data_IF_026825698929
#
_entry.id   IF_026825698929
#
_cell.length_a   1.000
_cell.length_b   1.000
_cell.length_c   1.000
_cell.angle_alpha   90.00
_cell.angle_beta   90.00
_cell.angle_gamma   90.00
#
_symmetry.space_group_name_H-M   'P 1'
#
loop_
_entity.id
_entity.type
_entity.pdbx_description
1 polymer ?
#
# COMPACT_ATOMS: atom_id res chain seq x y z
N UNK A 1 -5.47 -19.66 -17.06
CA UNK A 1 -4.89 -19.95 -15.96
C UNK A 1 -4.12 -18.28 -16.00
N UNK A 2 -4.53 -17.71 -15.03
CA UNK A 2 -3.35 -16.09 -14.61
C UNK A 2 -1.93 -16.33 -13.68
N UNK A 3 -1.38 -15.70 -14.00
CA UNK A 3 -0.25 -15.93 -13.80
C UNK A 3 0.00 -15.44 -12.25
N UNK A 4 -0.99 -15.06 -11.65
CA UNK A 4 -0.94 -15.06 -10.15
C UNK A 4 -1.26 -16.10 -9.26
N UNK A 5 -2.20 -17.49 -9.94
CA UNK A 5 -2.67 -18.05 -9.35
C UNK A 5 -1.71 -19.50 -8.62
N UNK A 6 -0.33 -19.09 -9.43
CA UNK A 6 0.86 -19.87 -8.89
C UNK A 6 1.20 -19.89 -7.99
N UNK A 7 1.32 -18.01 -7.38
CA UNK A 7 1.78 -17.58 -6.03
C UNK A 7 1.63 -18.47 -4.88
N UNK A 8 2.18 -18.96 -4.19
CA UNK A 8 2.01 -19.75 -2.66
C UNK A 8 2.23 -18.59 -2.21
N UNK A 9 1.18 -18.53 -0.81
CA UNK A 9 1.23 -17.78 0.12
C UNK A 9 1.11 -18.38 1.63
N UNK A 10 1.88 -18.37 1.96
CA UNK A 10 1.65 -18.44 3.40
C UNK A 10 1.18 -17.13 4.55
N UNK A 11 0.04 -17.74 4.78
CA UNK A 11 -0.59 -16.87 5.56
C UNK A 11 -0.94 -17.50 7.14
N UNK A 12 -0.51 -17.02 8.22
CA UNK A 12 -0.52 -17.65 9.58
C UNK A 12 -2.42 -17.52 9.79
N UNK A 13 -3.09 -18.13 10.51
CA UNK A 13 -4.57 -18.01 10.60
C UNK A 13 -5.15 -17.09 11.35
N UNK A 14 -4.32 -16.05 11.38
CA UNK A 14 -4.39 -14.39 11.89
C UNK A 14 -4.12 -14.19 11.11
N UNK A 15 -3.71 -13.96 10.29
CA UNK A 15 -3.83 -13.40 8.81
C UNK A 15 -4.55 -13.97 7.69
N UNK A 16 -5.54 -15.01 7.68
CA UNK A 16 -6.69 -14.93 7.26
C UNK A 16 -8.09 -14.53 7.82
N UNK A 17 -8.03 -14.69 8.94
CA UNK A 17 -9.21 -13.59 9.89
C UNK A 17 -8.93 -12.52 9.63
N UNK A 18 -7.81 -11.52 9.56
CA UNK A 18 -7.51 -10.18 9.40
C UNK A 18 -8.07 -10.33 7.67
N UNK A 19 -7.71 -11.28 6.50
CA UNK A 19 -8.57 -10.54 5.37
C UNK A 19 -9.58 -10.94 5.57
N UNK A 20 -10.34 -11.60 6.01
CA UNK A 20 -11.62 -12.29 5.81
C UNK A 20 -12.80 -10.83 6.53
N UNK A 21 -11.97 -10.49 7.53
CA UNK A 21 -12.53 -9.26 8.78
C UNK A 21 -12.67 -7.87 7.70
N UNK A 22 -11.67 -7.44 6.45
CA UNK A 22 -11.52 -6.83 5.75
C UNK A 22 -11.73 -6.88 4.23
N UNK A 23 -12.72 -8.23 3.85
CA UNK A 23 -13.17 -8.49 3.26
C UNK A 23 -12.02 -8.73 1.49
N UNK A 24 -10.78 -8.83 2.11
CA UNK A 24 -9.38 -9.27 0.89
C UNK A 24 -9.61 -11.01 0.66
N UNK A 25 -9.55 -10.96 -0.63
CA UNK A 25 -9.50 -12.20 -1.47
C UNK A 25 -8.08 -12.49 -1.40
N UNK A 26 -7.96 -13.75 -0.93
CA UNK A 26 -6.46 -14.35 -1.15
C UNK A 26 -6.33 -13.91 -2.17
N UNK A 27 -6.65 -14.15 -3.70
CA UNK A 27 -6.22 -13.58 -5.29
C UNK A 27 -5.84 -12.13 -5.20
N UNK A 28 -6.72 -11.43 -4.44
CA UNK A 28 -6.18 -9.54 -4.30
C UNK A 28 -5.01 -9.37 -3.95
N UNK A 29 -4.43 -10.64 -3.16
CA UNK A 29 -3.43 -10.83 -2.19
C UNK A 29 -1.78 -11.05 -3.63
N UNK A 30 -2.71 -12.15 -3.70
CA UNK A 30 -1.55 -12.58 -5.32
C UNK A 30 -1.51 -11.61 -6.42
N UNK A 31 -2.43 -11.17 -6.74
CA UNK A 31 -2.41 -10.04 -7.44
C UNK A 31 -1.29 -8.86 -7.39
N UNK A 32 -1.34 -8.15 -6.14
CA UNK A 32 -0.58 -7.13 -5.31
C UNK A 32 0.98 -7.36 -5.32
N UNK A 33 0.83 -9.15 -5.36
CA UNK A 33 2.63 -9.57 -5.28
C UNK A 33 3.28 -9.88 -6.46
N UNK A 34 2.35 -10.38 -7.26
CA UNK A 34 2.52 -10.48 -8.77
C UNK A 34 3.15 -9.09 -9.57
N UNK A 35 2.22 -7.77 -9.71
CA UNK A 35 2.53 -6.78 -9.71
C UNK A 35 3.88 -6.21 -9.33
N UNK A 36 4.08 -6.12 -7.81
CA UNK A 36 5.24 -5.45 -7.15
C UNK A 36 6.42 -6.40 -7.83
N UNK A 37 6.25 -7.74 -8.03
CA UNK A 37 7.55 -9.08 -8.24
C UNK A 37 7.98 -9.03 -9.61
N UNK A 38 6.79 -8.47 -10.47
CA UNK A 38 6.91 -8.16 -12.34
C UNK A 38 7.14 -6.80 -12.67
N UNK A 39 7.54 -5.76 -11.48
CA UNK A 39 7.64 -3.92 -12.05
C UNK A 39 8.73 -3.90 -11.08
N UNK A 40 8.77 -4.08 -9.92
CA UNK A 40 9.72 -3.65 -9.14
C UNK A 40 9.06 -2.62 -8.40
N UNK A 41 7.94 -2.06 -8.68
CA UNK A 41 6.54 -1.54 -7.68
C UNK A 41 6.36 -1.72 -5.83
N UNK A 42 7.51 -1.46 -5.49
CA UNK A 42 7.63 -1.81 -4.19
C UNK A 42 8.53 -1.31 -3.25
N UNK A 43 8.08 -1.30 -1.80
CA UNK A 43 8.82 -0.90 -0.78
C UNK A 43 9.80 -1.69 -0.43
N UNK A 44 11.26 -1.61 0.42
CA UNK A 44 11.68 -2.73 0.77
C UNK A 44 12.00 -2.06 2.37
N UNK A 45 11.76 -2.88 3.48
CA UNK A 45 12.61 -2.29 4.93
C UNK A 45 13.56 -3.38 5.00
N UNK A 46 14.32 -2.01 5.19
CA UNK A 46 15.76 -2.91 5.15
C UNK A 46 16.19 -3.34 6.37
N UNK A 47 15.80 -3.40 7.26
CA UNK A 47 15.92 -3.81 9.00
C UNK A 47 15.71 -5.61 8.75
N UNK A 48 14.36 -5.90 7.96
CA UNK A 48 13.50 -6.80 8.00
C UNK A 48 13.14 -7.73 7.11
N UNK A 49 13.74 -7.32 6.31
CA UNK A 49 13.71 -7.66 4.68
C UNK A 49 12.21 -7.87 4.06
N UNK A 50 11.09 -7.36 5.00
CA UNK A 50 9.87 -7.25 4.37
C UNK A 50 9.94 -5.90 3.23
N UNK A 51 8.66 -6.44 2.42
CA UNK A 51 7.67 -5.66 1.57
C UNK A 51 6.82 -5.02 1.67
N UNK A 52 6.47 -4.09 1.04
CA UNK A 52 5.17 -3.36 1.07
C UNK A 52 5.01 -3.26 -0.72
N UNK A 53 3.72 -3.38 -0.74
CA UNK A 53 3.49 -2.81 -2.46
C UNK A 53 1.85 -2.71 -2.34
N UNK A 54 1.62 -1.84 -3.26
CA UNK A 54 -0.19 -1.59 -3.73
C UNK A 54 -0.12 -2.18 -4.98
N UNK A 55 -1.84 -2.59 -5.46
CA UNK A 55 -2.00 -2.80 -7.20
C UNK A 55 -3.80 -2.29 -7.24
N UNK A 56 -4.14 -1.67 -7.73
CA UNK A 56 -5.45 -1.05 -7.98
C UNK A 56 -6.03 -1.62 -9.43
N UNK A 57 -6.73 -3.14 -9.21
CA UNK A 57 -7.26 -3.37 -10.44
C UNK A 57 -8.37 -2.89 -10.90
N UNK A 58 -9.09 -1.73 -9.95
CA UNK A 58 -10.41 -1.10 -10.37
C UNK A 58 -10.48 -0.03 -9.14
N UNK A 59 -11.33 0.29 -8.79
CA UNK A 59 -12.28 1.26 -7.79
C UNK A 59 -11.10 0.88 -5.99
N UNK A 60 -10.77 -0.05 -6.21
CA UNK A 60 -10.13 -0.47 -4.52
C UNK A 60 -8.47 -0.16 -5.00
N UNK A 61 -7.80 -0.04 -4.48
CA UNK A 61 -6.16 -0.04 -4.25
C UNK A 61 -6.27 -1.21 -2.39
N UNK A 62 -5.10 -2.31 -2.88
CA UNK A 62 -5.12 -3.41 -1.80
C UNK A 62 -3.42 -2.94 -1.81
N UNK A 63 -3.05 -3.16 -0.44
CA UNK A 63 -1.91 -2.89 0.10
C UNK A 63 -1.40 -4.35 0.67
N UNK A 64 -0.22 -4.63 0.76
CA UNK A 64 -0.11 -5.79 0.91
C UNK A 64 1.62 -6.04 1.50
N UNK A 65 2.11 -6.27 2.76
CA UNK A 65 3.45 -6.11 3.62
C UNK A 65 3.32 -7.73 3.24
N UNK A 66 4.23 -8.20 2.76
CA UNK A 66 5.14 -9.45 2.67
C UNK A 66 6.41 -9.69 2.64
N UNK A 67 6.98 -10.85 2.82
CA UNK A 67 8.50 -11.36 2.77
C UNK A 67 8.39 -12.32 1.41
N UNK A 68 9.31 -12.59 0.77
CA UNK A 68 9.65 -13.61 0.23
C UNK A 68 10.60 -14.85 0.54
N UNK A 69 9.75 -16.15 0.56
CA UNK A 69 11.03 -17.49 0.95
C UNK A 69 10.74 -17.91 -0.21
N UNK A 70 11.84 -19.10 -0.16
CA UNK A 70 12.11 -19.98 -1.44
C UNK A 70 11.27 -20.40 -2.03
N UNK A 71 10.15 -20.94 -1.54
CA UNK A 71 9.00 -21.06 -2.27
C UNK A 71 7.40 -20.88 -2.48
N UNK A 72 7.68 -19.42 -1.28
CA UNK A 72 5.87 -18.91 -0.99
C UNK A 72 6.71 -17.46 -0.81
N UNK A 73 5.25 -16.74 -0.32
CA UNK A 73 5.19 -15.28 -0.40
C UNK A 73 4.49 -15.71 1.50
N UNK A 74 5.37 -15.24 2.47
CA UNK A 74 4.82 -14.82 3.81
C UNK A 74 3.83 -13.31 3.89
N UNK A 75 2.86 -13.61 4.24
CA UNK A 75 2.01 -12.64 3.91
C UNK A 75 1.89 -12.01 6.04
N UNK A 76 2.12 -10.42 5.85
CA UNK A 76 1.89 -9.82 7.39
C UNK A 76 0.54 -9.56 7.37
N UNK A 77 0.39 -8.45 6.85
CA UNK A 77 -0.63 -7.75 6.59
C UNK A 77 -1.30 -7.16 5.50
N UNK A 78 -2.59 -7.29 5.12
CA UNK A 78 -3.06 -6.41 3.95
C UNK A 78 -4.30 -5.42 4.48
N UNK A 79 -4.34 -5.05 3.62
CA UNK A 79 -5.90 -3.51 3.80
C UNK A 79 -5.67 -3.08 2.72
N UNK A 80 -7.00 -2.39 2.45
CA UNK A 80 -7.66 -1.22 0.99
C UNK A 80 -7.94 -0.20 1.39
N UNK A 81 -8.06 0.54 0.35
CA UNK A 81 -8.54 1.83 0.47
C UNK A 81 -9.28 2.30 -1.02
N UNK A 82 -10.27 3.33 -0.99
CA UNK A 82 -10.88 3.42 -2.62
C UNK A 82 -9.73 4.80 -3.00
N UNK A 83 -9.39 5.55 -2.35
CA UNK A 83 -8.54 7.02 -2.87
C UNK A 83 -7.65 6.72 -3.51
N UNK A 84 -7.48 7.63 -4.77
CA UNK A 84 -6.51 7.31 -5.73
C UNK A 84 -5.35 8.84 -5.39
N UNK A 85 -4.11 8.49 -5.71
CA UNK A 85 -3.49 9.44 -5.87
C UNK A 85 -3.24 10.25 -7.08
N UNK A 86 -3.38 11.28 -7.44
CA UNK A 86 -3.53 12.47 -8.41
C UNK A 86 -2.09 13.33 -8.31
N UNK A 87 -1.47 12.78 -9.18
CA UNK A 87 0.02 13.66 -9.34
C UNK A 87 -0.47 15.38 -9.83
N UNK A 88 -0.36 16.05 -8.96
CA UNK A 88 0.15 17.47 -9.39
C UNK A 88 -0.13 18.20 -8.18
N UNK A 89 0.84 19.00 -7.61
CA UNK A 89 0.47 20.46 -6.94
C UNK A 89 0.48 20.59 -5.28
N UNK A 90 1.04 21.95 -5.22
CA UNK A 90 2.08 21.82 -3.11
C UNK A 90 0.14 22.65 -2.96
N UNK A 91 0.19 22.69 -1.68
CA UNK A 91 -0.89 23.16 -1.04
C UNK A 91 -0.77 22.75 0.58
N UNK A 92 -0.24 23.53 1.54
CA UNK A 92 -0.18 23.05 3.18
C UNK A 92 -1.23 22.04 3.71
N UNK A 93 -0.95 21.24 5.07
CA UNK A 93 -1.87 20.95 6.00
C UNK A 93 -2.34 19.75 5.87
N UNK A 94 -1.77 18.68 6.00
CA UNK A 94 -2.01 17.44 7.18
C UNK A 94 -0.51 16.91 7.22
N UNK A 95 0.13 16.78 8.92
CA UNK A 95 1.02 16.25 9.13
C UNK A 95 0.90 14.98 10.03
N UNK A 96 1.46 14.29 9.71
CA UNK A 96 2.43 12.70 10.67
C UNK A 96 1.24 11.56 10.05
N UNK A 97 1.97 10.77 9.58
CA UNK A 97 2.24 8.94 10.22
C UNK A 97 3.25 9.14 9.18
N UNK A 98 4.42 8.67 10.21
CA UNK A 98 5.47 7.93 10.23
C UNK A 98 6.84 8.66 10.20
N UNK A 99 7.31 8.75 11.26
CA UNK A 99 8.77 8.83 11.72
C UNK A 99 9.63 8.18 11.38
N UNK A 100 10.53 8.24 10.61
CA UNK A 100 11.89 7.34 10.62
C UNK A 100 11.65 5.66 9.87
N UNK A 101 10.87 5.77 8.72
CA UNK A 101 10.80 4.68 8.33
C UNK A 101 11.91 3.98 7.73
N UNK A 102 12.71 3.28 7.60
CA UNK A 102 13.41 1.97 7.15
C UNK A 102 13.14 2.07 5.56
N UNK A 103 11.74 2.09 5.30
CA UNK A 103 11.44 1.89 4.04
C UNK A 103 11.92 2.58 2.44
N UNK A 104 12.79 1.81 1.59
CA UNK A 104 13.59 2.00 0.28
C UNK A 104 12.38 1.92 -0.73
N UNK A 105 12.45 2.77 -1.33
CA UNK A 105 11.91 1.84 -2.82
C UNK A 105 12.74 1.28 -3.72
N UNK A 106 12.52 -0.27 -4.03
CA UNK A 106 12.94 -1.28 -4.26
C UNK A 106 13.59 -0.92 -5.81
N UNK A 107 12.89 -0.02 -6.75
CA UNK A 107 13.27 0.59 -7.80
C UNK A 107 14.17 1.31 -8.03
N UNK A 108 14.05 2.46 -7.05
CA UNK A 108 15.26 3.35 -7.55
C UNK A 108 16.35 3.31 -6.40
N UNK A 109 16.54 2.13 -5.20
CA UNK A 109 16.90 2.32 -4.15
C UNK A 109 17.13 3.43 -3.33
N UNK A 110 16.23 4.39 -3.29
CA UNK A 110 16.37 5.78 -2.66
C UNK A 110 15.68 5.65 -1.21
N UNK A 111 15.65 5.87 -0.35
CA UNK A 111 14.88 6.24 1.08
C UNK A 111 14.00 7.24 0.22
N UNK A 112 13.00 7.28 1.29
CA UNK A 112 11.91 7.86 1.13
C UNK A 112 11.78 8.97 1.36
N UNK A 113 11.46 10.07 0.99
CA UNK A 113 11.19 11.84 1.37
C UNK A 113 9.70 12.15 1.94
N UNK A 114 9.67 12.69 2.90
CA UNK A 114 8.37 13.68 2.68
C UNK A 114 7.62 14.23 1.94
N UNK A 115 7.01 14.15 1.14
CA UNK A 115 6.16 14.86 -0.60
C UNK A 115 4.73 14.93 0.27
N UNK A 116 3.98 16.03 -0.41
CA UNK A 116 2.90 16.83 -0.26
C UNK A 116 2.35 16.03 -1.62
N UNK A 117 1.37 14.77 -1.63
CA UNK A 117 0.63 14.44 -2.40
C UNK A 117 -0.69 14.99 -2.26
N UNK A 118 -1.23 14.68 -3.75
CA UNK A 118 -2.78 14.52 -3.50
C UNK A 118 -3.63 13.46 -3.95
N UNK A 119 -4.69 13.05 -2.53
CA UNK A 119 -5.68 11.89 -2.79
C UNK A 119 -6.69 12.63 -3.10
N UNK A 120 -7.16 11.65 -4.19
CA UNK A 120 -8.73 12.08 -4.42
C UNK A 120 -9.60 10.99 -4.31
N UNK A 121 -10.57 11.46 -3.71
CA UNK A 121 -11.84 10.32 -3.58
C UNK A 121 -13.40 10.96 -3.89
N UNK A 122 -13.71 10.52 -4.75
CA UNK A 122 -15.39 10.84 -5.13
C UNK A 122 -14.90 12.37 -5.58
N UNK A 123 -15.67 13.19 -5.91
CA UNK A 123 -14.97 14.80 -6.15
C UNK A 123 -14.39 15.84 -5.32
N UNK A 124 -13.76 14.94 -4.00
CA UNK A 124 -12.69 15.68 -3.19
C UNK A 124 -11.43 15.65 -3.52
N UNK A 125 -10.31 16.21 -3.35
CA UNK A 125 -9.43 15.83 -3.28
C UNK A 125 -8.54 16.60 -1.62
N UNK A 126 -7.72 15.83 -1.31
CA UNK A 126 -7.17 16.23 -0.13
C UNK A 126 -5.60 16.02 -0.46
N UNK A 127 -4.36 17.54 -0.03
CA UNK A 127 -2.94 17.66 0.20
C UNK A 127 -2.54 16.77 1.21
N UNK A 128 -2.10 15.52 1.34
CA UNK A 128 -1.38 14.92 2.51
C UNK A 128 0.07 14.58 2.33
N UNK A 129 0.78 14.73 3.20
CA UNK A 129 2.35 14.98 3.26
C UNK A 129 2.40 13.32 3.15
N UNK A 130 3.03 12.34 2.56
CA UNK A 130 3.29 10.38 2.66
C UNK A 130 4.73 11.19 2.45
N UNK A 131 5.85 9.73 3.34
CA UNK A 131 6.80 9.29 2.20
C UNK A 131 6.46 8.67 1.11
N UNK A 132 7.03 9.18 0.30
CA UNK A 132 7.20 9.30 -1.28
C UNK A 132 9.03 9.08 -2.12
N UNK A 133 9.26 8.60 -2.68
CA UNK A 133 10.36 8.10 -3.01
C UNK A 133 10.83 9.26 -4.03
N UNK A 134 11.50 9.99 -3.94
CA UNK A 134 11.89 11.19 -5.15
C UNK A 134 12.10 11.00 -6.82
N UNK A 135 12.71 9.94 -6.83
CA UNK A 135 13.20 9.55 -7.97
C UNK A 135 11.40 8.85 -8.83
N UNK A 136 10.82 7.57 -8.68
CA UNK A 136 9.61 7.08 -8.90
C UNK A 136 8.86 7.63 -8.43
N UNK A 137 8.24 8.82 -7.51
CA UNK A 137 7.01 9.02 -7.01
C UNK A 137 6.46 7.80 -6.30
N UNK A 138 6.60 6.64 -6.12
CA UNK A 138 5.89 5.59 -5.17
C UNK A 138 6.35 6.15 -4.05
N UNK A 139 4.51 6.08 -3.17
CA UNK A 139 4.19 6.07 -1.79
C UNK A 139 4.49 5.43 -0.74
N UNK A 140 4.39 6.01 0.31
CA UNK A 140 4.20 4.95 1.11
C UNK A 140 2.63 5.71 1.74
N UNK A 141 1.67 4.63 2.22
CA UNK A 141 0.80 4.65 2.85
C UNK A 141 0.69 3.15 3.65
N UNK A 142 0.74 3.54 4.99
CA UNK A 142 1.25 2.04 6.40
C UNK A 142 -0.59 1.73 6.43
N UNK A 143 -0.66 0.73 7.28
CA UNK A 143 -2.01 0.30 7.34
C UNK A 143 -2.60 1.09 8.36
N UNK A 144 -2.11 1.47 9.42
CA UNK A 144 -2.43 2.73 10.43
C UNK A 144 -3.36 3.76 9.49
N UNK A 145 -2.50 4.72 8.94
CA UNK A 145 -3.04 5.25 8.16
C UNK A 145 -4.18 5.17 7.22
N UNK A 146 -4.10 4.02 6.49
CA UNK A 146 -4.66 3.43 5.82
C UNK A 146 -6.30 3.13 6.59
N UNK A 147 -6.24 2.76 7.79
CA UNK A 147 -7.88 2.03 8.15
C UNK A 147 -7.89 2.83 9.54
N UNK A 148 -6.97 4.53 9.72
CA UNK A 148 -7.65 4.93 10.26
C UNK A 148 -7.90 6.25 9.43
N UNK A 149 -7.25 7.42 9.30
CA UNK A 149 -7.55 8.71 9.32
C UNK A 149 -8.13 8.81 7.52
N UNK A 150 -7.47 7.68 6.85
CA UNK A 150 -8.15 7.63 5.02
C UNK A 150 -9.30 6.90 5.36
N UNK A 151 -9.76 6.03 6.05
CA UNK A 151 -11.02 5.10 6.14
C UNK A 151 -12.01 6.06 6.83
N UNK A 152 -11.52 7.02 7.76
CA UNK A 152 -12.54 7.91 8.64
C UNK A 152 -12.86 9.34 7.43
N UNK A 153 -12.08 8.96 6.28
CA UNK A 153 -12.07 10.74 5.76
C UNK A 153 -13.40 9.83 4.25
N UNK A 154 -13.03 8.58 4.01
CA UNK A 154 -13.64 8.01 3.15
C UNK A 154 -15.17 7.56 3.90
N UNK A 155 -15.57 7.33 5.01
CA UNK A 155 -16.71 6.90 5.79
C UNK A 155 -17.28 8.87 5.43
N UNK A 156 -16.82 10.08 6.19
CA UNK A 156 -17.63 11.46 6.23
C UNK A 156 -17.67 11.46 5.04
N UNK A 157 -17.15 11.28 4.09
CA UNK A 157 -17.71 11.39 2.35
C UNK A 157 -18.44 10.91 1.77
N UNK A 158 -18.99 9.82 2.59
CA UNK A 158 -20.05 8.43 1.86
C UNK A 158 -21.79 9.06 2.66
N UNK A 159 -21.43 9.76 3.48
CA UNK A 159 -22.52 9.78 4.54
C UNK A 159 -22.87 11.22 4.01
N UNK A 160 -22.93 11.81 2.64
CA UNK A 160 -22.87 13.36 2.58
C UNK A 160 -23.80 13.09 0.96
#
# INVERSE_FOLDING_TARGET
MNSYEHIVLDISEEGERLLEGRLILREDVQKVIQHAEATGKKLVHRCTGRSLAFYRPKAVTYWVEYSRTDEAYRVFTAYSHRMVLKSSGSTNEWVKSGAGSDWHCDQCRTPLEVQTVRLQYMQSIFPINLPACSSCGFILIDEELAIGKVAEAEQALEDK
#
